data_IF_249915936486
#
_entry.id   IF_249915936486
#
_cell.length_a   1.000
_cell.length_b   1.000
_cell.length_c   1.000
_cell.angle_alpha   90.00
_cell.angle_beta   90.00
_cell.angle_gamma   90.00
#
_symmetry.space_group_name_H-M   'P 1'
#
loop_
_entity.id
_entity.type
_entity.pdbx_description
1 polymer ?
#
# COMPACT_ATOMS: atom_id res chain seq x y z
N UNK A 1 28.23 5.01 -7.90
CA UNK A 1 27.90 4.26 -6.65
C UNK A 1 26.92 5.54 -5.78
N UNK A 2 25.94 5.35 -5.88
CA UNK A 2 24.81 6.27 -5.53
C UNK A 2 24.62 6.03 -3.98
N UNK A 3 25.03 6.51 -2.76
CA UNK A 3 24.37 5.88 -1.49
C UNK A 3 22.83 6.11 -1.33
N UNK A 4 22.32 4.39 -1.63
CA UNK A 4 21.44 4.21 -1.52
C UNK A 4 20.53 5.21 -0.26
N UNK A 5 19.66 6.17 -0.73
CA UNK A 5 19.41 7.02 0.17
C UNK A 5 18.37 6.28 0.86
N UNK A 6 18.19 5.84 1.78
CA UNK A 6 17.37 5.42 2.63
C UNK A 6 15.93 6.26 2.75
N UNK A 7 14.95 5.45 2.73
CA UNK A 7 13.40 6.12 3.01
C UNK A 7 12.96 5.58 3.59
N UNK A 8 11.70 6.51 4.76
CA UNK A 8 11.03 5.67 5.53
C UNK A 8 9.55 6.15 4.87
N UNK A 9 9.06 4.70 4.89
CA UNK A 9 7.42 4.37 4.52
C UNK A 9 6.84 3.65 5.87
N UNK A 10 5.57 4.01 5.64
CA UNK A 10 4.58 3.59 6.68
C UNK A 10 3.22 3.02 5.83
N UNK A 11 3.24 1.32 6.49
CA UNK A 11 2.56 0.54 5.88
C UNK A 11 1.30 0.25 6.89
N UNK A 12 0.09 0.93 6.49
CA UNK A 12 -1.24 0.84 7.02
C UNK A 12 -1.52 -1.24 6.62
N UNK A 13 -1.21 -2.03 7.94
CA UNK A 13 -1.20 -3.64 8.03
C UNK A 13 -2.74 -3.53 8.87
N UNK A 14 -3.82 -4.39 8.22
CA UNK A 14 -4.92 -5.27 8.90
C UNK A 14 -4.35 -5.97 10.33
N UNK A 15 -5.35 -5.78 11.18
CA UNK A 15 -5.30 -6.51 12.65
C UNK A 15 -3.98 -6.43 13.32
N UNK A 16 -2.80 -4.96 13.25
CA UNK A 16 -2.16 -4.70 14.04
C UNK A 16 -2.87 -4.33 15.47
N UNK A 17 -4.11 -4.09 15.64
CA UNK A 17 -4.15 -3.73 16.81
C UNK A 17 -3.84 -4.88 17.90
N UNK A 18 -4.53 -5.84 17.50
CA UNK A 18 -4.13 -7.35 18.21
C UNK A 18 -2.77 -7.53 18.36
N UNK A 19 -2.43 -7.91 19.27
CA UNK A 19 -1.23 -7.98 20.25
C UNK A 19 -0.18 -8.86 19.60
N UNK A 20 -0.64 -10.35 19.31
CA UNK A 20 -0.30 -11.17 18.71
C UNK A 20 0.03 -10.93 17.32
N UNK A 21 -1.29 -10.76 16.23
CA UNK A 21 -0.92 -9.92 14.98
C UNK A 21 0.57 -9.21 15.07
N UNK A 22 0.42 -8.24 16.42
CA UNK A 22 2.29 -7.43 16.19
C UNK A 22 3.44 -8.60 16.17
N UNK A 23 3.34 -9.28 17.74
CA UNK A 23 4.25 -9.74 17.59
C UNK A 23 4.65 -11.07 16.53
N UNK A 24 4.04 -11.26 15.56
CA UNK A 24 4.16 -12.47 14.64
C UNK A 24 4.77 -11.47 13.83
N UNK A 25 4.23 -10.39 13.38
CA UNK A 25 4.91 -9.32 12.17
C UNK A 25 6.43 -8.67 12.88
N UNK A 26 6.59 -8.62 13.95
CA UNK A 26 7.98 -8.24 14.44
C UNK A 26 9.13 -9.59 14.18
N UNK A 27 8.68 -10.33 14.50
CA UNK A 27 9.20 -11.78 14.24
C UNK A 27 9.41 -12.26 13.03
N UNK A 28 8.60 -11.90 11.77
CA UNK A 28 8.78 -11.64 10.40
C UNK A 28 9.87 -10.48 9.91
N UNK A 29 9.57 -9.42 10.48
CA UNK A 29 10.25 -8.49 10.27
C UNK A 29 11.62 -8.86 10.65
N UNK A 30 12.26 -9.38 11.72
CA UNK A 30 13.33 -9.62 12.16
C UNK A 30 14.48 -10.77 11.13
N UNK A 31 13.51 -11.59 9.96
CA UNK A 31 13.89 -12.55 9.47
C UNK A 31 14.19 -11.95 7.71
N UNK A 32 13.99 -10.65 7.84
CA UNK A 32 14.41 -10.04 6.46
C UNK A 32 15.93 -10.04 6.42
N UNK A 33 16.61 -10.74 5.64
CA UNK A 33 17.50 -10.87 5.56
C UNK A 33 18.74 -9.64 4.26
N UNK A 34 17.71 -9.49 3.17
CA UNK A 34 18.01 -9.13 2.08
C UNK A 34 18.30 -7.82 2.06
N UNK A 35 17.81 -7.22 2.64
CA UNK A 35 18.22 -5.56 3.23
C UNK A 35 18.90 -5.22 4.43
N UNK A 36 20.30 -4.92 4.23
CA UNK A 36 21.67 -4.34 5.29
C UNK A 36 20.97 -3.43 6.13
N UNK A 37 20.18 -2.51 5.24
CA UNK A 37 19.63 -0.79 6.10
C UNK A 37 18.32 -1.17 6.61
N UNK A 38 17.53 -2.40 6.70
CA UNK A 38 16.27 -2.31 7.16
C UNK A 38 16.07 -1.85 8.19
N UNK A 39 15.27 -1.08 8.94
CA UNK A 39 14.74 -1.17 10.26
C UNK A 39 13.03 -0.45 10.12
N UNK A 40 12.67 -1.08 10.76
CA UNK A 40 11.18 -0.98 11.33
C UNK A 40 10.85 -0.99 12.78
N UNK A 41 9.82 -0.42 12.66
CA UNK A 41 9.47 -0.16 13.95
C UNK A 41 7.67 -0.42 14.09
N UNK A 42 6.73 -0.95 15.01
CA UNK A 42 5.59 -0.79 15.19
C UNK A 42 5.04 0.22 16.17
N UNK A 43 4.42 1.57 15.30
CA UNK A 43 4.05 2.40 16.33
C UNK A 43 2.25 2.67 16.42
N UNK A 44 1.74 3.51 17.28
CA UNK A 44 0.75 4.26 17.55
C UNK A 44 -0.27 5.47 17.31
N UNK A 45 -0.58 5.45 16.05
CA UNK A 45 -0.85 7.42 16.06
C UNK A 45 -2.51 7.02 16.02
N UNK A 46 -3.15 8.46 16.78
CA UNK A 46 -4.04 8.23 16.57
C UNK A 46 -5.46 7.63 16.72
N UNK A 47 -4.73 6.59 17.69
CA UNK A 47 -5.16 5.09 18.26
C UNK A 47 -5.17 4.04 17.04
N UNK A 48 -4.59 4.24 15.94
CA UNK A 48 -4.38 3.11 14.38
C UNK A 48 -2.89 2.43 14.81
N UNK A 49 -2.96 1.35 14.71
CA UNK A 49 -1.23 0.73 14.50
C UNK A 49 -1.09 0.51 13.14
N UNK A 50 0.11 1.43 12.81
CA UNK A 50 0.96 0.88 11.68
C UNK A 50 2.35 0.07 11.89
N UNK A 51 2.97 -0.35 10.66
CA UNK A 51 4.53 -0.22 10.96
C UNK A 51 4.80 0.89 9.93
N UNK A 52 6.03 1.38 10.56
CA UNK A 52 7.18 1.93 9.86
C UNK A 52 7.92 1.23 9.56
N UNK A 53 8.47 1.47 8.62
CA UNK A 53 10.03 0.85 7.90
C UNK A 53 11.03 1.82 7.15
N UNK A 54 12.17 1.34 7.29
CA UNK A 54 13.28 2.35 6.64
C UNK A 54 14.03 1.43 6.07
N UNK A 55 14.56 1.85 4.34
CA UNK A 55 14.90 0.96 3.63
C UNK A 55 15.15 2.07 1.82
N UNK A 56 16.17 1.74 1.11
CA UNK A 56 16.62 1.84 0.27
C UNK A 56 15.00 2.36 -0.79
N UNK A 57 14.61 2.78 -1.61
CA UNK A 57 13.26 2.95 -2.04
C UNK A 57 13.08 2.02 -3.00
N UNK A 58 14.29 1.46 -3.45
CA UNK A 58 13.94 0.31 -4.89
C UNK A 58 13.68 -1.17 -4.28
N UNK A 59 13.82 -1.47 -2.83
CA UNK A 59 13.72 -2.50 -1.90
C UNK A 59 12.40 -2.80 -1.42
N UNK A 60 11.56 -1.45 -1.32
CA UNK A 60 10.05 -1.59 -0.96
C UNK A 60 9.16 -2.30 -1.76
N UNK A 61 9.33 -2.56 -2.89
CA UNK A 61 8.50 -3.87 -3.35
C UNK A 61 8.74 -4.70 -3.49
N UNK A 62 9.80 -5.58 -2.74
CA UNK A 62 10.14 -6.22 -1.84
C UNK A 62 9.29 -6.58 -0.63
N UNK A 63 9.53 -5.47 -0.06
CA UNK A 63 8.80 -5.76 1.20
C UNK A 63 6.64 -5.94 1.25
N UNK A 64 6.65 -4.95 0.07
CA UNK A 64 5.04 -5.55 0.01
C UNK A 64 5.00 -6.94 -0.54
N UNK A 65 5.82 -7.41 -1.59
CA UNK A 65 5.57 -8.77 -2.09
C UNK A 65 6.12 -9.81 -0.84
N UNK A 66 6.97 -9.39 -0.13
CA UNK A 66 7.62 -10.53 1.05
C UNK A 66 6.39 -10.36 2.29
N UNK A 67 5.40 -9.59 2.57
CA UNK A 67 4.09 -8.95 3.64
C UNK A 67 3.01 -9.82 2.78
N UNK A 68 2.93 -9.43 1.65
CA UNK A 68 1.54 -10.22 0.69
C UNK A 68 1.81 -11.96 1.28
N UNK A 69 2.87 -12.41 0.30
CA UNK A 69 3.11 -13.77 0.72
C UNK A 69 3.20 -14.55 1.66
N UNK A 70 3.45 -13.64 3.06
CA UNK A 70 3.11 -14.08 4.53
C UNK A 70 1.53 -13.67 4.75
N UNK A 71 0.36 -13.23 3.65
CA UNK A 71 -0.93 -13.07 3.99
C UNK A 71 -1.15 -11.60 4.97
N UNK A 72 -0.29 -10.95 4.72
CA UNK A 72 -0.50 -9.88 5.59
C UNK A 72 -1.24 -9.02 4.73
N UNK A 73 -2.51 -8.46 4.94
CA UNK A 73 -3.11 -7.55 4.40
C UNK A 73 -2.65 -5.74 4.16
N UNK A 74 -2.55 -5.28 3.75
CA UNK A 74 -1.80 -3.94 3.38
C UNK A 74 -3.30 -2.95 2.66
N UNK A 75 -3.70 -2.21 3.53
CA UNK A 75 -4.33 -1.11 2.94
C UNK A 75 -3.93 0.02 2.52
N UNK A 76 -2.77 0.38 2.80
CA UNK A 76 -1.87 2.07 2.28
C UNK A 76 -0.31 1.77 2.75
N UNK A 77 0.18 2.14 1.68
CA UNK A 77 1.84 2.22 1.37
C UNK A 77 2.08 3.88 1.68
N UNK A 78 2.41 4.51 2.27
CA UNK A 78 2.39 5.95 2.62
C UNK A 78 3.65 6.23 2.69
N UNK A 79 4.47 7.44 1.95
CA UNK A 79 6.02 7.82 2.69
C UNK A 79 5.33 8.98 3.82
N UNK A 80 6.42 8.98 5.12
CA UNK A 80 6.64 8.80 6.25
C UNK A 80 5.88 10.49 6.27
N UNK A 81 6.18 11.25 4.93
CA UNK A 81 5.36 12.73 5.43
C UNK A 81 3.94 12.87 5.57
N UNK A 82 3.28 11.71 5.00
CA UNK A 82 1.88 11.14 4.61
C UNK A 82 1.26 10.65 5.61
N UNK A 83 2.01 10.30 6.97
CA UNK A 83 1.21 9.89 8.30
C UNK A 83 -0.24 10.79 8.80
N UNK A 84 0.05 11.36 8.70
CA UNK A 84 -1.25 11.76 8.66
C UNK A 84 -2.64 11.43 8.11
N UNK A 85 -2.42 11.42 7.00
CA UNK A 85 -2.98 10.34 5.96
C UNK A 85 -3.51 8.87 6.06
N UNK A 86 -3.04 8.18 7.17
CA UNK A 86 -3.38 6.96 7.94
C UNK A 86 -4.47 6.70 8.09
N UNK A 87 -5.54 5.80 7.33
CA UNK A 87 -7.07 5.43 7.36
C UNK A 87 -6.89 4.57 8.49
N UNK A 88 -8.27 4.72 9.11
CA UNK A 88 -9.18 4.02 10.29
C UNK A 88 -9.42 2.82 9.45
N UNK A 89 -8.20 1.51 9.10
CA UNK A 89 -8.37 0.19 8.28
C UNK A 89 -9.60 -0.67 9.33
N UNK A 90 -10.02 -0.20 10.64
CA UNK A 90 -10.82 -1.16 11.21
C UNK A 90 -12.26 -0.64 11.41
N UNK A 91 -12.61 0.93 10.89
CA UNK A 91 -13.54 1.71 10.81
C UNK A 91 -14.20 2.01 9.44
N UNK A 92 -13.28 1.01 8.47
CA UNK A 92 -13.47 1.39 6.97
C UNK A 92 -14.55 0.85 6.46
N UNK A 93 -15.53 1.71 6.17
CA UNK A 93 -17.33 1.77 6.06
C UNK A 93 -16.73 0.97 4.45
N UNK A 94 -17.86 0.08 4.61
CA UNK A 94 -17.61 -0.67 3.44
C UNK A 94 -18.18 -0.09 1.81
N UNK A 95 -18.06 1.20 1.97
CA UNK A 95 -18.27 2.06 1.45
C UNK A 95 -17.19 2.31 -0.02
N UNK A 96 -17.60 2.49 -1.58
CA UNK A 96 -16.44 3.05 -2.10
C UNK A 96 -15.95 3.96 -1.43
N UNK A 97 -14.46 4.10 -1.90
CA UNK A 97 -13.32 5.40 -2.21
C UNK A 97 -12.68 5.37 -2.98
N UNK A 98 -11.73 6.61 -2.99
CA UNK A 98 -10.77 6.55 -4.18
C UNK A 98 -9.15 6.55 -3.76
N UNK A 99 -8.27 5.83 -4.38
CA UNK A 99 -7.25 5.69 -3.86
C UNK A 99 -6.33 5.78 -5.13
N UNK A 100 -4.74 6.07 -4.59
CA UNK A 100 -4.04 5.96 -6.00
C UNK A 100 -2.76 4.93 -6.02
N UNK A 101 -2.56 4.04 -7.03
CA UNK A 101 -1.23 3.40 -6.79
C UNK A 101 -0.47 3.99 -7.41
N UNK A 102 0.97 3.44 -7.17
CA UNK A 102 2.14 4.18 -8.10
C UNK A 102 2.67 2.47 -8.23
N UNK A 103 2.52 2.62 -9.76
CA UNK A 103 3.60 1.71 -9.67
C UNK A 103 4.93 1.62 -10.59
N UNK A 104 5.82 1.05 -10.69
CA UNK A 104 6.87 1.30 -11.20
C UNK A 104 6.58 0.74 -13.20
N UNK A 105 7.58 0.96 -13.86
CA UNK A 105 7.43 0.80 -15.24
C UNK A 105 5.92 0.53 -15.80
N UNK A 106 5.37 1.18 -15.31
CA UNK A 106 3.63 1.70 -16.09
C UNK A 106 3.72 1.71 -17.34
N UNK A 107 4.89 2.72 -17.67
CA UNK A 107 4.69 3.03 -19.25
C UNK A 107 5.15 1.61 -20.28
N UNK A 108 5.25 1.00 -19.60
CA UNK A 108 5.95 -0.18 -20.16
C UNK A 108 4.75 -1.31 -21.05
N UNK A 109 4.32 -1.52 -22.08
CA UNK A 109 3.16 -2.20 -22.24
C UNK A 109 3.12 -3.29 -21.91
N UNK A 110 4.40 -4.38 -21.30
CA UNK A 110 4.05 -5.52 -20.70
C UNK A 110 3.25 -5.38 -19.11
N UNK A 111 3.78 -4.09 -18.21
CA UNK A 111 3.87 -3.90 -16.83
C UNK A 111 2.41 -3.41 -17.50
N UNK A 112 1.78 -2.62 -18.11
CA UNK A 112 0.24 -1.93 -18.12
C UNK A 112 -0.63 -2.96 -18.58
N UNK A 113 -0.46 -4.25 -19.72
CA UNK A 113 -0.74 -5.21 -19.94
C UNK A 113 -1.41 -5.72 -18.46
N UNK A 114 -0.41 -6.67 -17.95
CA UNK A 114 -0.51 -6.91 -16.86
C UNK A 114 -0.90 -6.49 -15.99
N UNK A 115 -1.12 -5.16 -15.43
CA UNK A 115 -1.65 -4.45 -14.55
C UNK A 115 -2.88 -4.46 -15.02
N UNK A 116 -4.03 -4.46 -16.46
CA UNK A 116 -5.35 -4.68 -17.09
C UNK A 116 -5.68 -5.79 -16.71
N UNK A 117 -4.72 -7.01 -16.98
CA UNK A 117 -5.19 -8.27 -16.80
C UNK A 117 -5.23 -8.97 -15.06
N UNK A 118 -5.03 -8.23 -14.24
CA UNK A 118 -5.33 -7.79 -12.69
C UNK A 118 -6.31 -7.44 -12.37
N UNK A 119 -6.78 -6.11 -12.35
CA UNK A 119 -7.55 -5.41 -12.54
C UNK A 119 -9.08 -6.04 -13.12
N UNK A 120 -9.25 -6.65 -13.97
CA UNK A 120 -10.28 -7.20 -14.41
C UNK A 120 -10.44 -9.18 -14.24
N UNK A 121 -8.88 -9.51 -13.26
CA UNK A 121 -9.42 -10.87 -12.33
C UNK A 121 -9.97 -10.31 -11.15
N UNK A 122 -9.96 -9.34 -10.58
CA UNK A 122 -10.71 -8.66 -9.60
C UNK A 122 -11.84 -8.20 -9.85
N UNK A 123 -12.02 -7.61 -10.73
CA UNK A 123 -13.40 -6.52 -11.49
C UNK A 123 -14.62 -8.00 -11.91
N UNK A 124 -14.08 -8.91 -11.93
CA UNK A 124 -14.69 -9.96 -11.80
C UNK A 124 -15.53 -11.12 -10.85
N UNK A 125 -15.16 -10.47 -9.72
CA UNK A 125 -15.61 -10.34 -8.18
C UNK A 125 -15.99 -9.33 -7.81
N UNK A 126 -15.39 -8.34 -7.61
CA UNK A 126 -15.60 -7.12 -6.89
C UNK A 126 -15.85 -6.09 -7.79
N UNK A 127 -16.77 -4.78 -7.50
CA UNK A 127 -16.68 -3.49 -8.21
C UNK A 127 -15.00 -2.69 -8.19
N UNK A 128 -14.55 -2.69 -9.03
CA UNK A 128 -13.35 -1.84 -9.39
C UNK A 128 -13.85 -1.08 -10.42
N UNK A 129 -13.36 0.57 -10.29
CA UNK A 129 -13.52 1.45 -11.49
C UNK A 129 -11.72 2.04 -11.53
N UNK A 130 -11.43 1.62 -12.51
CA UNK A 130 -9.77 2.44 -12.44
C UNK A 130 -9.55 3.57 -13.89
N UNK A 131 -8.25 4.37 -13.47
CA UNK A 131 -8.28 4.84 -14.98
C UNK A 131 -6.29 5.12 -14.73
N UNK A 132 -5.67 4.69 -15.69
CA UNK A 132 -4.28 4.97 -15.78
C UNK A 132 -3.78 6.52 -15.89
N UNK A 133 -3.08 6.96 -15.77
CA UNK A 133 -2.22 7.99 -15.68
C UNK A 133 -0.74 7.74 -16.37
N UNK A 134 0.05 8.61 -16.19
CA UNK A 134 1.38 8.41 -16.90
C UNK A 134 2.08 7.31 -15.92
N UNK A 135 1.85 7.70 -14.49
CA UNK A 135 2.84 6.59 -13.68
C UNK A 135 1.74 6.08 -12.25
N UNK A 136 0.27 6.50 -12.50
CA UNK A 136 -0.07 6.04 -11.50
C UNK A 136 -1.55 5.74 -12.08
N UNK A 137 -2.29 4.77 -10.86
CA UNK A 137 -3.36 4.54 -11.17
C UNK A 137 -4.41 4.65 -9.94
N UNK A 138 -5.77 6.02 -10.79
CA UNK A 138 -6.38 6.02 -9.53
C UNK A 138 -7.46 4.92 -9.83
N UNK A 139 -7.85 4.18 -8.33
CA UNK A 139 -8.89 3.09 -8.56
C UNK A 139 -9.85 3.88 -7.30
N UNK A 140 -11.59 3.48 -7.94
CA UNK A 140 -12.11 3.51 -6.77
C UNK A 140 -12.87 2.08 -6.68
N UNK A 141 -12.85 1.74 -5.42
CA UNK A 141 -13.46 0.84 -4.93
C UNK A 141 -13.42 0.56 -3.69
N UNK A 142 -13.87 -0.56 -2.50
CA UNK A 142 -14.49 -0.98 -0.99
C UNK A 142 -12.56 -1.19 -0.98
N UNK A 143 -11.91 -0.29 0.30
CA UNK A 143 -10.85 -0.59 0.78
C UNK A 143 -10.12 -2.30 1.25
N UNK A 144 -11.43 -2.79 1.08
CA UNK A 144 -11.41 -4.65 1.37
C UNK A 144 -10.83 -5.18 -0.24
N UNK A 145 -11.57 -4.37 -0.97
CA UNK A 145 -11.11 -5.05 -2.38
C UNK A 145 -9.65 -4.05 -2.45
N UNK A 146 -9.81 -3.05 -2.65
CA UNK A 146 -8.08 -2.12 -2.48
C UNK A 146 -7.05 -3.29 -1.78
N UNK A 147 -7.39 -3.63 -1.08
CA UNK A 147 -6.25 -4.56 0.15
C UNK A 147 -6.09 -5.59 -0.91
N UNK A 148 -7.25 -6.33 -1.50
CA UNK A 148 -7.01 -7.29 -2.47
C UNK A 148 -6.02 -7.14 -4.07
N UNK A 149 -6.53 -5.76 -3.94
CA UNK A 149 -5.62 -5.34 -5.41
C UNK A 149 -4.17 -5.07 -4.79
N UNK A 150 -3.52 -4.79 -3.88
CA UNK A 150 -2.26 -4.27 -3.52
C UNK A 150 -2.16 -6.06 -3.41
N UNK A 151 -2.27 -6.74 -2.84
CA UNK A 151 -1.99 -8.06 -2.80
C UNK A 151 -1.90 -9.00 -4.23
N UNK A 152 -2.92 -8.67 -5.17
CA UNK A 152 -2.74 -9.35 -6.10
C UNK A 152 -1.09 -8.67 -7.14
N UNK A 153 -1.28 -7.73 -7.01
CA UNK A 153 -0.57 -6.82 -7.75
C UNK A 153 1.08 -7.29 -7.18
N UNK A 154 1.73 -7.04 -6.01
CA UNK A 154 2.91 -7.62 -5.32
C UNK A 154 3.06 -9.23 -5.62
N UNK A 155 1.87 -9.75 -5.54
CA UNK A 155 2.37 -11.62 -6.06
C UNK A 155 2.26 -11.70 -7.28
N UNK A 156 1.83 -11.29 -8.08
CA UNK A 156 2.02 -10.97 -9.12
C UNK A 156 3.59 -10.45 -9.69
N UNK A 157 4.11 -10.34 -8.59
CA UNK A 157 5.81 -9.43 -9.28
C UNK A 157 5.36 -8.16 -9.78
N UNK A 158 4.99 -7.44 -9.44
CA UNK A 158 4.60 -5.71 -9.99
C UNK A 158 4.70 -4.96 -8.75
N UNK A 159 6.02 -3.96 -9.08
CA UNK A 159 6.37 -3.43 -8.10
C UNK A 159 5.21 -1.83 -8.20
N UNK A 160 5.34 -2.35 -7.09
CA UNK A 160 3.88 -1.04 -6.12
C UNK A 160 5.15 0.05 -5.37
N UNK A 161 5.25 1.21 -5.72
CA UNK A 161 5.86 2.00 -4.82
C UNK A 161 5.17 2.72 -3.63
N UNK A 162 4.03 2.91 -3.84
CA UNK A 162 2.73 3.98 -3.09
C UNK A 162 1.28 3.34 -3.38
N UNK A 163 0.54 3.25 -2.61
CA UNK A 163 -0.91 2.93 -2.26
C UNK A 163 -1.42 3.83 -1.58
N UNK A 164 -2.07 5.02 -2.17
CA UNK A 164 -2.63 5.97 -0.84
C UNK A 164 -4.00 6.30 -1.19
N UNK A 165 -4.67 6.62 0.18
CA UNK A 165 -6.07 7.04 0.16
C UNK A 165 -6.03 8.52 -0.16
N UNK A 166 -6.94 8.71 -1.79
CA UNK A 166 -7.34 10.48 -2.17
C UNK A 166 -8.55 10.76 -1.26
N UNK A 167 -8.94 11.26 0.44
CA UNK A 167 -10.19 12.42 0.20
C UNK A 167 -10.81 13.03 -0.96
N UNK A 168 -11.81 12.86 -0.98
CA UNK A 168 -12.50 14.27 -1.70
C UNK A 168 -12.01 15.14 -1.39
N UNK A 169 -11.53 16.01 -2.34
CA UNK A 169 -11.59 17.06 -1.99
C UNK A 169 -13.34 17.97 -2.00
N UNK A 170 -13.65 18.43 -0.82
CA UNK A 170 -14.81 18.65 -1.08
C UNK A 170 -14.07 20.43 -1.09
N UNK A 171 -13.91 21.06 -2.26
CA UNK A 171 -13.83 22.22 -2.72
C UNK A 171 -14.67 22.62 -1.46
N UNK A 172 -14.37 23.63 -0.52
CA UNK A 172 -15.00 24.97 -0.11
C UNK A 172 -15.53 25.67 -0.96
N UNK A 173 -16.41 25.75 -1.73
CA UNK A 173 -17.04 26.34 -2.19
C UNK A 173 -17.35 27.44 -1.48
N UNK A 174 -17.00 28.32 -2.01
CA UNK A 174 -17.06 30.07 -0.52
C UNK A 174 -18.37 30.36 -1.27
N UNK A 175 -19.16 30.42 -0.62
CA UNK A 175 -20.64 30.55 -0.54
C UNK A 175 -19.81 32.60 -0.05
N UNK A 176 -20.05 33.06 -1.32
CA UNK A 176 -19.74 34.37 -1.75
C UNK A 176 -20.71 35.11 -1.18
#
# INVERSE_FOLDING_TARGET
>A
MFLDRTETFVLNIGGLNQRATRKQLTKLCNQINFCDTFKFTIFKEKNLYALKINLPKQQLPYIISFLSFHNYTIYQILENHYIEELLDSTHLLSSSKRFELSIDGLRDAFIKDKMIDIMNLINNTEQVMYTFNRDKINVSCSPATFAKLIYQIATHNIDIHGAIYQPRLITKARIS
#
